data_IF_583202430012
#
_entry.id   IF_583202430012
#
_cell.length_a   1.000
_cell.length_b   1.000
_cell.length_c   1.000
_cell.angle_alpha   90.00
_cell.angle_beta   90.00
_cell.angle_gamma   90.00
#
_symmetry.space_group_name_H-M   'P 1'
#
loop_
_entity.id
_entity.type
_entity.pdbx_description
1 polymer ?
#
# COMPACT_ATOMS: atom_id res chain seq x y z
N UNK A 1 8.92 18.71 20.34
CA UNK A 1 8.25 19.57 18.95
C UNK A 1 9.03 19.23 17.74
N UNK A 2 10.33 19.18 17.23
CA UNK A 2 10.78 18.33 16.31
C UNK A 2 9.77 16.75 15.48
N UNK A 3 9.24 16.31 16.02
CA UNK A 3 8.15 15.09 15.77
C UNK A 3 7.09 15.32 15.83
N UNK A 4 6.42 16.87 16.56
CA UNK A 4 5.06 17.65 16.25
C UNK A 4 5.44 17.99 15.10
N UNK A 5 6.20 18.98 14.80
CA UNK A 5 6.54 19.79 13.53
C UNK A 5 6.50 19.10 12.39
N UNK A 6 6.78 17.36 11.64
CA UNK A 6 6.93 16.46 10.86
C UNK A 6 5.55 15.62 10.70
N UNK A 7 5.00 15.82 12.05
CA UNK A 7 3.42 15.24 11.32
C UNK A 7 2.40 16.09 11.12
N UNK A 8 2.79 17.71 11.76
CA UNK A 8 1.77 18.64 10.99
C UNK A 8 2.29 19.19 9.79
N UNK A 9 3.19 18.97 9.11
CA UNK A 9 3.73 19.73 7.60
C UNK A 9 3.27 18.03 7.07
N UNK A 10 3.49 16.62 7.61
CA UNK A 10 2.44 15.29 7.11
C UNK A 10 1.35 15.35 6.50
N UNK A 11 0.84 16.12 7.48
CA UNK A 11 -1.32 16.19 7.83
C UNK A 11 -1.46 17.12 6.33
N UNK A 12 -0.30 18.19 6.04
CA UNK A 12 -0.51 18.89 5.30
C UNK A 12 -0.25 18.77 4.29
N UNK A 13 0.42 18.03 3.60
CA UNK A 13 1.03 17.18 2.76
C UNK A 13 -0.01 16.17 2.36
N UNK A 14 -1.13 15.94 3.26
CA UNK A 14 -2.34 15.17 3.06
C UNK A 14 -3.35 15.89 2.46
N UNK A 15 -3.46 16.92 3.10
CA UNK A 15 -4.91 17.66 2.98
C UNK A 15 -4.68 18.14 2.06
N UNK A 16 -4.10 19.29 1.54
CA UNK A 16 -4.08 20.07 0.59
C UNK A 16 -4.12 19.41 -0.33
N UNK A 17 -3.37 18.17 -1.73
CA UNK A 17 -4.11 17.85 -2.26
C UNK A 17 -5.90 16.96 -2.39
N UNK A 18 -6.18 16.38 -1.45
CA UNK A 18 -7.43 15.94 -1.47
C UNK A 18 -8.29 17.46 -1.59
N UNK A 19 -8.04 18.48 -0.38
CA UNK A 19 -8.81 19.59 -0.67
C UNK A 19 -9.11 19.75 -2.34
N UNK A 20 -7.49 20.16 -3.34
CA UNK A 20 -7.46 20.58 -4.36
C UNK A 20 -8.56 19.47 -5.50
N UNK A 21 -8.15 18.23 -5.28
CA UNK A 21 -8.59 17.48 -5.84
C UNK A 21 -10.59 17.86 -5.44
N UNK A 22 -11.22 18.21 -4.18
CA UNK A 22 -12.60 18.56 -4.19
C UNK A 22 -13.05 19.67 -4.61
N UNK A 23 -12.03 20.58 -4.43
CA UNK A 23 -12.49 22.12 -5.12
C UNK A 23 -12.40 21.63 -6.65
N UNK A 24 -11.68 20.69 -7.90
CA UNK A 24 -11.80 20.17 -8.84
C UNK A 24 -12.95 19.87 -8.89
N UNK A 25 -12.99 18.67 -8.34
CA UNK A 25 -14.56 17.88 -8.47
C UNK A 25 -15.48 19.42 -8.42
N UNK A 26 -15.97 19.83 -7.48
CA UNK A 26 -16.51 20.73 -7.07
C UNK A 26 -17.60 22.01 -8.14
N UNK A 27 -16.18 22.15 -8.62
CA UNK A 27 -16.14 23.23 -9.98
C UNK A 27 -16.72 22.94 -11.19
N UNK A 28 -16.57 21.50 -11.13
CA UNK A 28 -17.29 20.57 -12.47
C UNK A 28 -18.61 19.92 -12.00
N UNK A 29 -18.28 19.61 -11.31
CA UNK A 29 -19.75 18.90 -10.35
C UNK A 29 -20.87 20.21 -9.78
N UNK A 30 -20.81 21.33 -10.03
CA UNK A 30 -21.93 22.51 -9.42
C UNK A 30 -22.82 22.74 -10.21
N UNK A 31 -22.78 22.18 -11.59
CA UNK A 31 -24.16 22.46 -12.46
C UNK A 31 -24.70 21.25 -12.93
N UNK A 32 -24.74 19.76 -11.95
CA UNK A 32 -25.12 18.78 -12.78
C UNK A 32 -26.48 18.82 -11.73
N UNK A 33 -27.29 17.86 -12.62
CA UNK A 33 -28.69 17.41 -11.90
C UNK A 33 -27.95 16.25 -10.63
N UNK A 34 -29.16 16.46 -10.12
CA UNK A 34 -28.71 15.13 -8.52
C UNK A 34 -28.39 13.88 -9.44
N UNK A 35 -28.73 13.39 -10.77
CA UNK A 35 -28.74 11.52 -10.94
C UNK A 35 -27.19 11.82 -11.70
N UNK A 36 -26.68 13.28 -11.97
CA UNK A 36 -25.65 12.90 -12.64
C UNK A 36 -24.48 13.37 -11.50
N UNK A 37 -24.85 13.65 -10.59
CA UNK A 37 -23.89 14.01 -9.38
C UNK A 37 -23.77 12.69 -8.63
N UNK A 38 -25.00 12.04 -8.64
CA UNK A 38 -24.78 10.59 -7.84
C UNK A 38 -23.75 9.15 -8.73
N UNK A 39 -23.98 10.01 -9.82
CA UNK A 39 -23.26 9.16 -11.28
C UNK A 39 -21.71 9.11 -11.26
N UNK A 40 -21.47 10.69 -10.43
CA UNK A 40 -20.09 11.41 -10.66
C UNK A 40 -19.18 10.82 -9.50
N UNK A 41 -20.23 10.65 -8.05
CA UNK A 41 -19.70 10.32 -7.15
C UNK A 41 -19.06 8.62 -6.90
N UNK A 42 -20.34 7.98 -7.54
CA UNK A 42 -19.91 6.63 -7.82
C UNK A 42 -18.78 6.02 -8.85
N UNK A 43 -18.77 6.92 -9.81
CA UNK A 43 -17.23 6.98 -10.92
C UNK A 43 -16.23 7.42 -9.68
N UNK A 44 -16.10 8.43 -9.15
CA UNK A 44 -14.87 9.01 -8.33
C UNK A 44 -14.28 7.92 -7.46
N UNK A 45 -15.84 7.39 -6.81
CA UNK A 45 -15.10 6.40 -5.35
C UNK A 45 -14.64 5.07 -6.39
N UNK A 46 -15.36 4.76 -7.57
CA UNK A 46 -14.58 3.45 -8.02
C UNK A 46 -13.33 3.69 -8.84
N UNK A 47 -12.87 4.52 -9.17
CA UNK A 47 -11.48 5.62 -9.24
C UNK A 47 -10.92 5.64 -8.40
N UNK A 48 -10.74 5.42 -7.26
CA UNK A 48 -10.41 5.48 -5.42
C UNK A 48 -10.27 4.10 -5.58
N UNK A 49 -10.90 3.40 -5.59
CA UNK A 49 -10.68 1.54 -5.19
C UNK A 49 -9.88 1.24 -6.41
N UNK A 50 -9.86 1.71 -7.75
CA UNK A 50 -9.09 1.12 -8.65
C UNK A 50 -7.30 1.53 -8.25
N UNK A 51 -7.42 2.64 -8.12
CA UNK A 51 -6.06 3.30 -7.67
C UNK A 51 -5.27 2.68 -6.25
N UNK A 52 -6.34 2.06 -5.49
CA UNK A 52 -5.71 1.24 -4.33
C UNK A 52 -5.78 -0.06 -4.87
N UNK A 53 -5.94 -0.98 -5.77
CA UNK A 53 -5.71 -2.04 -6.68
C UNK A 53 -4.68 -1.90 -7.15
N UNK A 54 -4.00 -0.94 -7.95
CA UNK A 54 -3.18 -0.42 -8.64
C UNK A 54 -1.76 -0.38 -7.62
N UNK A 55 -1.74 0.29 -6.85
CA UNK A 55 -0.89 0.06 -5.59
C UNK A 55 -0.44 -1.31 -5.42
N UNK A 56 -1.66 -2.26 -4.64
CA UNK A 56 -1.07 -3.53 -4.45
C UNK A 56 -0.31 -4.52 -5.26
N UNK A 57 -0.83 -4.60 -6.36
CA UNK A 57 -0.43 -4.88 -7.60
C UNK A 57 1.10 -4.40 -7.98
N UNK A 58 1.33 -2.78 -7.39
CA UNK A 58 2.67 -2.60 -7.79
C UNK A 58 3.90 -3.52 -6.60
N UNK A 59 3.34 -3.71 -5.62
CA UNK A 59 3.91 -4.44 -4.49
C UNK A 59 4.27 -5.96 -5.21
N UNK A 60 2.79 -6.69 -5.53
CA UNK A 60 2.91 -7.70 -6.68
C UNK A 60 3.76 -7.75 -7.71
N UNK A 61 3.94 -7.05 -8.78
CA UNK A 61 4.80 -7.09 -9.91
C UNK A 61 6.51 -6.88 -9.08
N UNK A 62 6.60 -5.87 -8.69
CA UNK A 62 8.00 -5.40 -7.99
C UNK A 62 8.55 -6.10 -7.14
N UNK A 63 7.62 -7.02 -6.12
CA UNK A 63 8.00 -8.11 -5.47
C UNK A 63 8.45 -9.40 -5.97
N UNK A 64 7.61 -9.87 -7.02
CA UNK A 64 8.05 -11.01 -8.29
C UNK A 64 9.52 -10.90 -8.58
N UNK A 65 9.36 -9.74 -9.05
CA UNK A 65 10.59 -9.40 -9.96
C UNK A 65 11.97 -9.11 -8.84
N UNK A 66 11.90 -8.76 -7.71
CA UNK A 66 12.81 -8.83 -6.42
C UNK A 66 12.46 -10.26 -6.07
N UNK A 67 12.28 -11.26 -6.71
CA UNK A 67 12.18 -12.79 -5.91
C UNK A 67 11.20 -12.84 -4.68
N UNK A 68 10.69 -12.21 -4.62
CA UNK A 68 9.44 -12.57 -3.81
C UNK A 68 8.35 -13.35 -3.97
N UNK A 69 7.47 -14.92 -3.42
CA UNK A 69 6.45 -15.41 -3.56
C UNK A 69 5.33 -14.96 -2.90
N UNK A 70 4.46 -14.97 -4.01
CA UNK A 70 3.03 -14.71 -3.70
C UNK A 70 2.62 -14.82 -2.44
N UNK A 71 1.80 -14.58 -1.59
CA UNK A 71 1.18 -15.13 -0.08
C UNK A 71 -0.36 -14.43 -0.61
N UNK A 72 -0.38 -13.40 -0.27
CA UNK A 72 -1.65 -13.03 -0.05
C UNK A 72 -2.24 -11.38 -0.89
N UNK A 73 -3.01 -11.65 -1.03
CA UNK A 73 -3.49 -10.40 -2.09
C UNK A 73 -5.15 -9.78 -1.82
N UNK A 74 -5.31 -8.77 -0.67
CA UNK A 74 -6.73 -8.30 -0.50
C UNK A 74 -7.23 -7.02 -0.95
N UNK A 75 -8.53 -6.92 -1.72
CA UNK A 75 -8.99 -5.49 -1.38
C UNK A 75 -10.42 -5.56 -1.27
N UNK A 76 -10.42 -4.14 -0.21
CA UNK A 76 -11.51 -4.26 0.75
C UNK A 76 -12.02 -5.73 1.68
N UNK A 77 -13.44 -6.16 1.47
CA UNK A 77 -12.97 -7.31 1.93
C UNK A 77 -12.51 -8.68 1.44
N UNK A 78 -12.18 -8.65 0.10
CA UNK A 78 -11.86 -10.00 -0.71
C UNK A 78 -10.67 -9.79 -0.64
N UNK A 79 -10.01 -11.30 -0.37
CA UNK A 79 -8.73 -11.80 -0.12
C UNK A 79 -8.28 -12.85 -1.11
N UNK A 80 -7.88 -12.95 -1.70
CA UNK A 80 -6.86 -14.25 -2.48
C UNK A 80 -5.60 -14.36 -2.01
N UNK A 81 -5.38 -15.97 -1.50
CA UNK A 81 -4.07 -16.04 -0.76
C UNK A 81 -4.04 -17.50 -1.49
N UNK A 82 -2.81 -18.06 -1.28
CA UNK A 82 -2.15 -19.08 -1.67
C UNK A 82 -2.36 -20.59 -0.92
N UNK A 83 -2.25 -21.47 -0.84
CA UNK A 83 -2.27 -22.60 -0.28
C UNK A 83 -1.95 -23.70 -0.78
N UNK A 84 -0.59 -24.34 -0.91
CA UNK A 84 0.33 -24.84 -1.97
C UNK A 84 0.58 -24.02 -3.32
N UNK A 85 0.24 -24.86 -4.34
CA UNK A 85 -0.01 -24.81 -5.97
C UNK A 85 -0.75 -23.64 -5.79
N UNK A 86 -2.34 -23.48 -5.16
CA UNK A 86 -3.46 -23.02 -5.24
C UNK A 86 -3.77 -22.00 -4.63
N UNK A 87 -4.17 -20.86 -5.47
CA UNK A 87 -4.92 -19.60 -4.92
C UNK A 87 -6.71 -19.47 -4.49
N UNK A 88 -6.82 -19.51 -3.53
CA UNK A 88 -7.74 -19.17 -2.52
C UNK A 88 -8.62 -18.22 -2.57
N UNK A 89 -9.99 -17.61 -2.61
CA UNK A 89 -10.82 -16.89 -2.12
C UNK A 89 -11.64 -16.89 -1.30
N UNK A 90 -11.29 -15.84 -0.26
CA UNK A 90 -12.00 -15.79 0.75
C UNK A 90 -12.79 -14.09 1.18
N UNK A 91 -13.41 -13.98 2.36
CA UNK A 91 -13.83 -12.98 2.59
C UNK A 91 -13.06 -12.46 3.82
N UNK A 92 -12.10 -11.50 3.69
CA UNK A 92 -11.47 -10.95 5.06
C UNK A 92 -11.13 -9.65 5.28
N UNK A 93 -11.75 -8.55 6.08
CA UNK A 93 -11.02 -6.84 6.38
C UNK A 93 -10.47 -7.06 7.34
N UNK A 94 -9.64 -6.08 7.22
CA UNK A 94 -9.09 -5.29 8.13
C UNK A 94 -9.38 -4.01 8.38
N UNK A 95 -9.87 -3.41 9.55
CA UNK A 95 -9.89 -1.96 9.88
C UNK A 95 -8.72 -1.39 9.55
N UNK A 96 -8.94 -0.08 8.83
CA UNK A 96 -7.87 0.62 8.56
C UNK A 96 -7.14 0.41 7.14
N UNK A 97 -7.33 -0.44 6.68
CA UNK A 97 -6.42 -1.06 5.00
C UNK A 97 -7.50 -0.75 4.06
N UNK A 98 -7.40 0.03 3.20
CA UNK A 98 -7.72 -0.37 1.72
C UNK A 98 -7.43 -1.58 0.80
N UNK A 99 -6.44 -1.89 0.81
CA UNK A 99 -5.98 -3.12 0.44
C UNK A 99 -4.71 -3.89 0.99
N UNK A 100 -4.29 -4.82 0.83
CA UNK A 100 -2.85 -5.58 1.33
C UNK A 100 -2.33 -6.61 -0.04
N UNK A 101 -1.11 -6.62 0.15
CA UNK A 101 -0.16 -7.57 -0.78
C UNK A 101 0.62 -7.85 0.41
N UNK A 102 0.26 -9.26 0.66
CA UNK A 102 1.82 -9.99 1.12
C UNK A 102 2.48 -10.70 0.59
N UNK A 103 3.43 -10.61 0.25
CA UNK A 103 4.44 -11.33 0.02
C UNK A 103 5.81 -12.19 0.74
N UNK A 104 6.04 -13.41 0.33
CA UNK A 104 7.13 -14.07 1.30
C UNK A 104 8.76 -13.63 0.94
N UNK A 105 9.56 -13.09 1.09
CA UNK A 105 10.67 -12.99 0.79
C UNK A 105 11.62 -14.15 0.67
N UNK A 106 12.53 -13.81 -0.54
CA UNK A 106 13.51 -15.30 -0.17
C UNK A 106 14.84 -15.17 0.99
N UNK A 107 14.23 -15.82 1.57
CA UNK A 107 15.65 -16.20 3.17
C UNK A 107 16.69 -16.36 2.77
N UNK A 108 16.75 -17.63 1.89
CA UNK A 108 18.32 -17.95 1.74
C UNK A 108 18.87 -17.34 1.11
N UNK A 109 18.77 -15.74 1.06
CA UNK A 109 19.63 -14.74 0.16
C UNK A 109 20.56 -14.05 1.31
N UNK A 110 21.59 -13.69 0.93
CA UNK A 110 22.43 -13.32 2.46
C UNK A 110 21.61 -12.06 2.54
N UNK A 111 21.16 -11.01 1.51
CA UNK A 111 20.59 -9.85 1.70
C UNK A 111 19.35 -9.65 1.41
N UNK A 112 18.22 -9.61 1.94
CA UNK A 112 16.39 -9.44 1.70
C UNK A 112 16.40 -8.86 0.64
N UNK A 113 15.92 -8.50 -0.42
CA UNK A 113 15.52 -7.63 -1.28
C UNK A 113 14.49 -6.83 -0.76
N UNK A 114 14.53 -5.08 -0.64
CA UNK A 114 13.52 -4.94 0.46
C UNK A 114 12.70 -3.63 -0.26
N UNK A 115 13.82 -2.81 -1.46
CA UNK A 115 13.36 -1.55 -1.88
C UNK A 115 12.16 -1.45 -2.63
N UNK A 116 12.36 -2.86 -4.00
CA UNK A 116 11.47 -2.52 -5.25
C UNK A 116 9.99 -3.19 -4.26
N UNK A 117 10.00 -4.60 -3.26
CA UNK A 117 8.98 -4.80 -3.23
C UNK A 117 8.32 -3.48 -2.09
N UNK A 118 8.80 -2.91 -1.29
CA UNK A 118 8.13 -2.03 -0.64
C UNK A 118 7.97 -0.45 -2.10
N UNK A 119 8.20 -0.33 -2.56
CA UNK A 119 8.39 1.11 -3.06
C UNK A 119 7.37 0.24 -4.35
N UNK A 120 7.07 -0.30 -5.11
CA UNK A 120 6.19 -1.11 -5.98
C UNK A 120 5.08 -0.50 -6.10
N UNK A 121 4.40 0.04 -5.06
CA UNK A 121 2.98 0.64 -5.33
C UNK A 121 2.66 1.78 -5.43
N UNK A 122 3.99 2.52 -4.68
CA UNK A 122 4.22 3.97 -5.15
C UNK A 122 4.52 3.97 -6.67
N UNK A 123 5.72 3.31 -7.07
CA UNK A 123 6.00 3.64 -8.50
C UNK A 123 5.36 3.29 -9.47
N UNK A 124 4.01 2.65 -9.82
CA UNK A 124 3.39 2.02 -10.35
C UNK A 124 1.89 3.23 -10.09
N UNK A 125 1.84 3.83 -9.37
CA UNK A 125 0.03 4.19 -9.15
C UNK A 125 1.11 5.91 -9.68
N UNK A 126 2.49 6.27 -9.45
CA UNK A 126 2.86 7.40 -10.09
C UNK A 126 3.09 7.36 -11.49
N UNK A 127 3.34 5.77 -12.46
CA UNK A 127 3.37 5.59 -13.91
C UNK A 127 2.18 5.72 -14.32
N UNK A 128 1.03 5.03 -13.34
CA UNK A 128 -0.28 5.32 -14.04
C UNK A 128 -0.91 6.54 -14.02
N UNK A 129 -0.59 7.37 -12.50
CA UNK A 129 -0.68 8.32 -13.21
C UNK A 129 -0.37 10.05 -14.33
N UNK A 130 0.89 9.58 -14.67
CA UNK A 130 1.21 9.80 -15.40
C UNK A 130 0.74 9.57 -17.31
N UNK A 131 0.94 8.09 -16.97
CA UNK A 131 -0.17 7.55 -18.27
C UNK A 131 -1.50 8.14 -18.29
N UNK A 132 -2.37 7.85 -17.66
CA UNK A 132 -3.67 8.58 -17.39
C UNK A 132 -3.96 10.69 -17.88
N UNK A 133 -3.15 11.30 -17.25
CA UNK A 133 -2.87 12.63 -17.08
C UNK A 133 -2.50 12.28 -18.88
N UNK A 134 -2.05 11.83 -19.66
CA UNK A 134 -1.54 11.86 -20.92
C UNK A 134 -2.65 11.56 -21.74
N UNK A 135 -3.16 10.30 -21.40
CA UNK A 135 -4.92 9.64 -22.42
C UNK A 135 -5.09 11.32 -22.08
N UNK A 136 -5.55 12.02 -21.00
CA UNK A 136 -6.47 13.31 -20.81
C UNK A 136 -6.05 14.14 -21.91
N UNK A 137 -4.78 14.51 -22.09
CA UNK A 137 -4.19 15.09 -23.02
C UNK A 137 -4.73 15.00 -24.67
N UNK A 138 -4.54 13.76 -25.08
CA UNK A 138 -5.00 13.26 -25.97
C UNK A 138 -6.51 13.30 -26.34
N UNK A 139 -7.45 12.79 -25.67
CA UNK A 139 -8.47 12.22 -25.51
C UNK A 139 -9.55 13.10 -24.57
N UNK A 140 -9.65 14.42 -25.54
CA UNK A 140 -10.29 15.26 -24.44
C UNK A 140 -12.19 15.11 -23.59
N UNK A 141 -12.82 14.51 -23.87
CA UNK A 141 -14.36 13.68 -24.08
C UNK A 141 -13.59 13.33 -22.68
N UNK A 142 -12.66 12.61 -22.45
CA UNK A 142 -12.18 12.03 -20.68
C UNK A 142 -11.54 12.63 -19.80
N UNK A 143 -10.83 14.10 -20.56
CA UNK A 143 -10.07 14.82 -19.36
C UNK A 143 -10.03 14.69 -18.08
N UNK A 144 -11.66 15.17 -17.97
CA UNK A 144 -12.38 15.12 -16.68
C UNK A 144 -12.51 13.94 -15.13
N UNK A 145 -12.58 12.89 -16.24
CA UNK A 145 -12.05 11.47 -15.18
C UNK A 145 -10.85 10.58 -15.38
N UNK A 146 -9.94 11.20 -16.13
CA UNK A 146 -8.58 11.09 -16.18
C UNK A 146 -7.71 11.94 -15.68
N UNK A 147 -7.64 12.84 -15.35
CA UNK A 147 -7.43 14.04 -14.28
C UNK A 147 -8.04 13.81 -12.98
N UNK A 148 -9.00 13.15 -12.03
CA UNK A 148 -9.05 13.10 -11.09
C UNK A 148 -7.93 11.35 -11.20
N UNK A 149 -8.57 10.46 -11.92
CA UNK A 149 -7.49 9.27 -11.41
C UNK A 149 -5.98 9.46 -11.52
N UNK A 150 -5.50 10.21 -12.21
CA UNK A 150 -4.34 10.86 -12.25
C UNK A 150 -3.97 11.50 -11.04
N UNK A 151 -4.92 12.20 -10.39
CA UNK A 151 -4.54 12.90 -9.42
C UNK A 151 -4.56 11.82 -7.77
N UNK A 152 -5.52 10.72 -7.89
CA UNK A 152 -5.74 10.16 -6.97
C UNK A 152 -4.44 8.98 -7.01
N UNK A 153 -4.39 8.90 -8.13
CA UNK A 153 -2.58 7.88 -8.38
C UNK A 153 -1.29 8.62 -8.36
N UNK A 154 -1.25 9.77 -8.31
CA UNK A 154 -0.38 10.36 -7.77
C UNK A 154 -0.28 11.03 -6.60
N UNK A 155 -1.24 11.53 -5.91
CA UNK A 155 -1.32 11.45 -4.57
C UNK A 155 -1.22 10.28 -3.66
N UNK A 156 -1.81 9.29 -4.02
CA UNK A 156 -1.48 7.36 -3.10
C UNK A 156 0.13 7.45 -3.17
N UNK A 157 0.76 7.62 -4.52
CA UNK A 157 1.63 6.54 -5.51
C UNK A 157 3.00 8.14 -4.32
N UNK A 158 2.70 9.16 -4.69
CA UNK A 158 3.77 10.11 -3.63
C UNK A 158 3.90 9.80 -2.39
N UNK A 159 2.56 9.78 -1.83
CA UNK A 159 2.43 9.95 -0.22
C UNK A 159 3.00 8.67 0.26
N UNK A 160 3.02 7.37 -0.40
CA UNK A 160 4.16 6.49 0.07
C UNK A 160 5.17 6.24 -0.13
N UNK A 161 5.76 7.42 -1.62
CA UNK A 161 7.36 7.27 -1.71
C UNK A 161 8.07 7.67 -0.56
N UNK A 162 7.36 9.05 -0.26
CA UNK A 162 7.46 9.79 0.66
C UNK A 162 8.09 9.11 2.08
N UNK A 163 9.25 9.07 2.96
CA UNK A 163 8.88 8.35 4.26
C UNK A 163 8.42 8.95 5.23
N UNK A 164 7.37 8.74 5.95
CA UNK A 164 6.05 8.83 6.51
C UNK A 164 5.98 8.18 7.96
N UNK A 165 6.25 8.08 9.19
CA UNK A 165 6.23 7.27 10.38
C UNK A 165 4.51 8.10 11.21
N UNK A 166 3.23 7.46 10.55
CA UNK A 166 2.01 7.33 11.08
C UNK A 166 1.81 6.31 12.06
N UNK A 167 0.69 6.32 12.12
CA UNK A 167 -0.08 5.56 12.98
C UNK A 167 0.14 4.00 12.27
N UNK A 168 0.07 3.75 11.19
CA UNK A 168 0.93 3.10 10.39
C UNK A 168 2.38 3.47 9.50
N UNK A 169 3.41 2.77 9.52
CA UNK A 169 4.40 3.38 8.49
C UNK A 169 4.09 3.05 7.07
N UNK A 170 4.53 3.87 6.44
CA UNK A 170 4.04 3.75 4.53
C UNK A 170 5.21 3.35 4.16
N UNK A 171 5.14 2.70 2.94
CA UNK A 171 5.73 1.72 2.21
C UNK A 171 7.27 2.84 1.99
N UNK A 172 7.74 4.20 2.16
CA UNK A 172 8.69 4.97 1.92
C UNK A 172 9.28 4.63 3.61
N UNK A 173 8.90 4.77 4.35
CA UNK A 173 9.24 4.94 5.87
C UNK A 173 9.96 3.49 5.96
N UNK A 174 9.24 2.23 5.38
CA UNK A 174 9.55 1.11 5.20
C UNK A 174 11.52 1.23 4.69
N UNK A 175 11.26 1.37 3.61
CA UNK A 175 12.31 1.30 2.57
C UNK A 175 13.50 2.07 3.59
N UNK A 176 13.37 3.40 4.07
CA UNK A 176 14.28 4.06 5.36
C UNK A 176 14.68 3.64 6.19
N UNK A 177 13.78 2.79 6.98
CA UNK A 177 13.97 1.79 7.91
C UNK A 177 14.82 0.76 7.93
N UNK A 178 14.42 -0.28 6.72
CA UNK A 178 15.50 -1.32 6.50
C UNK A 178 16.69 -0.76 5.43
N UNK A 179 16.89 0.02 4.66
CA UNK A 179 18.15 0.97 5.07
C UNK A 179 18.98 0.48 6.08
N UNK A 180 18.93 1.33 7.07
CA UNK A 180 19.52 1.60 8.09
C UNK A 180 20.13 0.66 9.03
N UNK A 181 19.12 -0.36 9.46
CA UNK A 181 19.05 -1.93 9.88
C UNK A 181 19.66 -3.07 9.11
N UNK A 182 20.57 -3.59 8.85
CA UNK A 182 20.67 -5.19 8.40
C UNK A 182 19.55 -5.96 9.33
N UNK A 183 19.61 -5.62 10.62
CA UNK A 183 18.50 -6.35 11.97
C UNK A 183 17.11 -5.74 11.53
N UNK A 184 16.64 -4.50 10.93
CA UNK A 184 15.21 -4.13 10.38
C UNK A 184 14.74 -5.20 9.33
N UNK A 185 15.75 -5.36 8.40
CA UNK A 185 15.84 -6.50 7.21
C UNK A 185 15.29 -7.45 7.37
N UNK A 186 15.66 -8.31 8.69
CA UNK A 186 15.70 -9.35 9.43
C UNK A 186 14.42 -9.32 9.65
N UNK A 187 13.93 -8.55 10.51
CA UNK A 187 12.60 -8.13 11.15
C UNK A 187 11.43 -8.23 10.32
N UNK A 188 11.28 -7.92 9.16
CA UNK A 188 10.84 -7.12 8.20
C UNK A 188 10.31 -8.70 7.55
N UNK A 189 11.22 -9.42 7.18
CA UNK A 189 11.50 -10.71 6.51
C UNK A 189 10.52 -11.85 7.09
N UNK A 190 10.90 -11.24 8.67
CA UNK A 190 10.33 -12.85 9.64
C UNK A 190 8.48 -11.94 9.70
N UNK A 191 8.55 -11.01 9.88
CA UNK A 191 6.87 -10.18 10.06
C UNK A 191 6.03 -10.68 8.70
N UNK A 192 7.02 -10.76 7.50
CA UNK A 192 5.46 -11.18 5.99
C UNK A 192 5.67 -12.58 6.19
N UNK A 193 6.22 -13.35 6.64
CA UNK A 193 6.85 -14.63 6.81
C UNK A 193 5.17 -14.98 8.08
N UNK A 194 5.23 -14.65 9.17
CA UNK A 194 4.65 -14.62 10.36
C UNK A 194 3.27 -14.59 9.76
N UNK A 195 3.18 -13.44 8.96
CA UNK A 195 2.01 -13.09 8.43
C UNK A 195 1.56 -14.04 7.47
N UNK A 196 1.95 -14.72 6.63
CA UNK A 196 1.58 -15.33 5.68
C UNK A 196 1.22 -16.60 6.25
N UNK A 197 2.32 -17.60 7.40
CA UNK A 197 2.04 -18.93 8.14
C UNK A 197 0.40 -18.03 8.62
N UNK A 198 0.57 -17.05 9.23
CA UNK A 198 -1.31 -16.99 10.17
C UNK A 198 -2.06 -17.04 9.72
N UNK A 199 -1.94 -16.94 7.74
CA UNK A 199 -3.05 -17.01 6.88
C UNK A 199 -3.16 -18.37 6.42
N UNK A 200 -2.84 -19.24 7.18
CA UNK A 200 -2.56 -20.80 6.24
C UNK A 200 -2.97 -21.60 8.11
N UNK A 201 -3.20 -20.82 9.15
CA UNK A 201 -4.12 -21.48 10.44
C UNK A 201 -2.45 -21.53 11.19
N UNK A 202 -1.85 -21.56 10.89
CA UNK A 202 -0.43 -21.58 11.80
C UNK A 202 -0.64 -20.36 12.95
N UNK A 203 -0.35 -20.87 14.39
CA UNK A 203 -0.65 -20.50 15.74
C UNK A 203 0.99 -19.91 15.70
N UNK A 204 0.90 -18.37 16.17
CA UNK A 204 2.47 -18.04 16.71
C UNK A 204 3.48 -18.86 17.61
N UNK A 205 2.17 -19.58 18.72
CA UNK A 205 3.57 -20.11 19.72
C UNK A 205 3.89 -21.61 19.30
N UNK A 206 3.37 -22.14 17.98
CA UNK A 206 3.63 -22.93 16.98
C UNK A 206 4.85 -22.72 16.39
N UNK A 207 5.37 -21.58 15.96
CA UNK A 207 6.52 -21.11 15.28
C UNK A 207 7.55 -21.58 16.21
N UNK A 208 8.69 -21.64 15.42
CA UNK A 208 9.88 -22.52 16.19
C UNK A 208 10.35 -21.02 16.83
N UNK A 209 11.09 -21.17 18.09
CA UNK A 209 11.73 -19.65 18.82
C UNK A 209 13.15 -19.07 17.73
N UNK A 210 13.54 -20.33 17.63
CA UNK A 210 14.66 -20.19 16.81
C UNK A 210 14.66 -18.95 15.87
N UNK A 211 13.74 -18.36 15.19
CA UNK A 211 13.56 -17.30 14.43
C UNK A 211 13.30 -16.00 15.33
N UNK A 212 13.22 -16.17 16.63
CA UNK A 212 13.12 -14.90 17.11
C UNK A 212 14.30 -14.94 17.67
N UNK A 213 15.74 -15.25 18.09
CA UNK A 213 16.70 -15.42 18.89
C UNK A 213 17.34 -14.42 18.38
N UNK A 214 17.39 -13.64 17.65
CA UNK A 214 18.79 -12.25 16.85
C UNK A 214 17.89 -10.97 17.12
N UNK A 215 16.55 -10.85 17.46
CA UNK A 215 15.81 -10.01 17.43
C UNK A 215 15.31 -9.29 19.07
N UNK A 216 15.38 -8.13 18.90
CA UNK A 216 14.84 -7.53 20.46
C UNK A 216 13.49 -7.20 20.10
N UNK A 217 12.58 -6.95 21.02
CA UNK A 217 11.35 -6.00 21.04
C UNK A 217 11.15 -4.69 19.97
N UNK A 218 12.63 -4.02 20.32
CA UNK A 218 12.69 -2.93 19.56
C UNK A 218 12.76 -2.99 18.03
N UNK A 219 13.49 -4.27 17.65
CA UNK A 219 13.76 -4.38 15.87
C UNK A 219 12.26 -4.85 15.78
N UNK A 220 11.32 -5.57 16.47
CA UNK A 220 10.05 -5.81 16.13
C UNK A 220 9.20 -4.44 16.05
N UNK A 221 9.50 -3.69 17.14
CA UNK A 221 8.65 -2.60 17.03
C UNK A 221 8.80 -1.29 15.61
N UNK A 222 9.94 -1.88 15.08
CA UNK A 222 10.26 -0.57 14.19
C UNK A 222 9.35 -0.96 12.87
N UNK A 223 8.95 -2.89 12.89
CA UNK A 223 8.73 -3.31 10.96
C UNK A 223 7.00 -4.26 11.84
N UNK A 224 6.84 -4.69 12.61
CA UNK A 224 5.59 -5.31 12.87
C UNK A 224 3.91 -4.39 12.94
N UNK A 225 4.34 -3.12 13.09
CA UNK A 225 3.45 -2.22 13.47
C UNK A 225 2.54 -2.35 11.79
N UNK A 226 3.27 -2.50 10.60
CA UNK A 226 2.32 -2.39 9.39
C UNK A 226 1.37 -3.76 9.00
N UNK A 227 1.90 -4.69 10.02
CA UNK A 227 0.63 -6.25 9.07
C UNK A 227 -0.06 -6.82 10.15
N UNK A 228 0.53 -6.01 11.65
CA UNK A 228 -0.06 -7.07 12.97
C UNK A 228 -1.14 -6.28 13.83
N UNK A 229 -2.56 -5.81 12.87
CA UNK A 229 -3.78 -6.19 13.61
C UNK A 229 -4.78 -7.28 13.15
N UNK A 230 -4.08 -8.40 13.70
CA UNK A 230 -5.04 -9.50 13.97
C UNK A 230 -5.29 -9.58 15.50
N UNK A 231 -6.28 -9.44 16.35
CA UNK A 231 -6.73 -10.06 17.44
C UNK A 231 -7.30 -11.05 17.54
#
# INVERSE_FOLDING_TARGET
MKKKIITIIQSIIYLLPFMYIGIYIGSKAGDLSPLYFILFLGISILLLFVTIIIHEAGHLLFGLWSGYQFSSFRVANLMWYKVGDKVKLTRFSIPGTGGQCIMLPPMEKETIPYFWYNAGGGILNVLVAGISWLVGVIWSDFTFYTNIFAMFNALIGIANLIPMNGLVPNDGYNIFALYRSPKARKAFALGLWITGEQLLGTRIKDIDDSYFMELSEEDYLLVVLVHFKIQ
#
